data_IF_347873237531
#
_entry.id   IF_347873237531
#
_cell.length_a   1.000
_cell.length_b   1.000
_cell.length_c   1.000
_cell.angle_alpha   90.00
_cell.angle_beta   90.00
_cell.angle_gamma   90.00
#
_symmetry.space_group_name_H-M   'P 1'
#
loop_
_entity.id
_entity.type
_entity.pdbx_description
1 polymer ?
#
# COMPACT_ATOMS: atom_id res chain seq x y z
N UNK A 1 -13.53 10.05 21.73
CA UNK A 1 -13.38 11.28 21.03
C UNK A 1 -11.61 11.04 20.47
N UNK A 2 -10.79 10.75 21.40
CA UNK A 2 -9.07 10.80 20.75
C UNK A 2 -9.23 9.87 19.94
N UNK A 3 -9.08 9.01 19.42
CA UNK A 3 -8.77 7.29 18.77
C UNK A 3 -9.09 7.71 17.42
N UNK A 4 -10.93 8.66 17.29
CA UNK A 4 -11.74 8.96 15.95
C UNK A 4 -10.65 10.11 15.40
N UNK A 5 -10.37 11.06 16.16
CA UNK A 5 -9.42 12.53 15.50
C UNK A 5 -8.39 11.73 15.12
N UNK A 6 -7.43 10.88 15.81
CA UNK A 6 -6.24 10.59 15.14
C UNK A 6 -6.40 9.38 14.22
N UNK A 7 -7.26 8.45 14.37
CA UNK A 7 -7.70 8.54 12.82
C UNK A 7 -7.97 8.78 11.53
N UNK A 8 -8.87 10.23 11.67
CA UNK A 8 -9.37 11.10 10.91
C UNK A 8 -8.30 11.63 10.16
N UNK A 9 -7.00 12.17 11.15
CA UNK A 9 -6.25 12.93 10.95
C UNK A 9 -4.84 11.76 9.69
N UNK A 10 -4.82 10.83 10.55
CA UNK A 10 -4.31 9.74 9.88
C UNK A 10 -4.17 9.06 8.42
N UNK A 11 -5.82 9.00 8.29
CA UNK A 11 -6.09 9.39 6.70
C UNK A 11 -5.94 10.42 5.82
N UNK A 12 -5.82 11.92 6.54
CA UNK A 12 -5.49 12.72 5.68
C UNK A 12 -4.20 13.02 5.50
N UNK A 13 -3.20 12.73 6.14
CA UNK A 13 -1.89 12.46 6.13
C UNK A 13 -1.70 11.19 4.92
N UNK A 14 -1.82 9.88 5.30
CA UNK A 14 -1.83 9.29 4.07
C UNK A 14 -2.36 9.76 2.80
N UNK A 15 -3.49 10.05 2.55
CA UNK A 15 -3.86 10.53 1.33
C UNK A 15 -3.33 11.35 0.44
N UNK A 16 -2.38 12.28 1.03
CA UNK A 16 -1.49 13.86 1.39
C UNK A 16 -0.26 13.05 0.81
N UNK A 17 0.56 12.56 1.47
CA UNK A 17 1.63 11.64 1.29
C UNK A 17 1.69 10.60 0.54
N UNK A 18 0.57 9.95 -0.13
CA UNK A 18 0.32 8.66 -0.80
C UNK A 18 0.11 9.41 -2.11
N UNK A 19 -0.54 10.30 -2.09
CA UNK A 19 -0.54 11.31 -3.44
C UNK A 19 0.49 11.86 -4.06
N UNK A 20 1.62 12.00 -3.35
CA UNK A 20 2.73 12.53 -3.35
C UNK A 20 3.70 11.93 -3.66
N UNK A 21 3.71 10.74 -3.54
CA UNK A 21 5.23 10.19 -3.65
C UNK A 21 4.19 9.19 -4.91
N UNK A 22 3.13 8.73 -5.22
CA UNK A 22 2.78 8.13 -6.82
C UNK A 22 2.95 9.29 -7.70
N UNK A 23 2.43 10.34 -7.35
CA UNK A 23 3.08 11.64 -8.56
C UNK A 23 4.48 11.83 -8.73
N UNK A 24 5.03 11.57 -7.76
CA UNK A 24 6.69 11.76 -8.10
C UNK A 24 7.07 10.51 -8.78
N UNK A 25 6.77 9.37 -7.80
CA UNK A 25 7.23 7.90 -8.91
C UNK A 25 6.35 7.98 -10.20
N UNK A 26 5.52 8.32 -10.42
CA UNK A 26 4.99 8.23 -12.03
C UNK A 26 5.85 9.43 -13.21
N UNK A 27 5.68 10.68 -12.22
CA UNK A 27 6.31 11.72 -12.98
C UNK A 27 7.93 11.81 -13.25
N UNK A 28 8.58 10.92 -11.85
CA UNK A 28 9.90 10.69 -11.76
C UNK A 28 10.42 9.45 -12.63
N UNK A 29 9.46 8.97 -13.12
CA UNK A 29 9.71 7.70 -13.42
C UNK A 29 10.85 7.45 -14.58
N UNK A 30 11.13 8.55 -15.37
CA UNK A 30 12.27 8.28 -16.32
C UNK A 30 13.50 8.95 -16.20
N UNK A 31 13.39 9.32 -14.89
CA UNK A 31 15.00 9.89 -14.33
C UNK A 31 15.15 8.61 -13.19
N UNK A 32 14.03 8.30 -12.40
CA UNK A 32 14.85 7.02 -11.32
C UNK A 32 15.36 6.01 -12.00
N UNK A 33 14.95 5.42 -13.29
CA UNK A 33 15.10 4.40 -14.27
C UNK A 33 15.75 4.53 -15.26
N UNK A 34 16.74 5.49 -15.40
CA UNK A 34 17.62 6.19 -16.65
C UNK A 34 18.30 5.29 -16.98
N UNK A 35 19.07 4.13 -16.53
CA UNK A 35 20.11 3.31 -16.57
C UNK A 35 19.37 2.06 -17.47
N UNK A 36 17.36 2.01 -16.94
CA UNK A 36 16.32 0.95 -17.71
C UNK A 36 15.73 1.45 -18.27
N UNK A 37 15.58 1.97 -19.58
CA UNK A 37 14.63 2.31 -20.09
C UNK A 37 12.91 1.63 -20.05
N UNK A 38 13.48 0.42 -20.35
CA UNK A 38 12.50 -0.87 -20.10
C UNK A 38 11.66 -0.97 -18.39
N UNK A 39 12.37 -0.71 -17.54
CA UNK A 39 11.57 -0.28 -16.54
C UNK A 39 10.32 0.47 -16.40
N UNK A 40 10.86 1.92 -17.26
CA UNK A 40 9.96 3.33 -16.93
C UNK A 40 8.81 2.59 -16.87
N UNK A 41 8.00 1.83 -17.75
CA UNK A 41 6.63 1.75 -17.72
C UNK A 41 5.83 0.84 -16.08
N UNK A 42 6.86 -0.29 -16.36
CA UNK A 42 6.73 -0.57 -14.44
C UNK A 42 6.72 0.01 -14.11
N UNK A 43 7.45 1.27 -13.64
CA UNK A 43 7.44 2.43 -12.56
C UNK A 43 6.36 3.07 -12.82
N UNK A 44 5.50 2.66 -13.74
CA UNK A 44 4.24 4.32 -14.14
C UNK A 44 2.79 3.46 -13.68
N UNK A 45 3.08 1.82 -13.74
CA UNK A 45 2.13 0.98 -13.40
C UNK A 45 2.08 0.76 -11.76
N UNK A 46 3.27 0.98 -11.35
CA UNK A 46 3.26 0.57 -9.89
C UNK A 46 3.19 1.82 -8.92
N UNK A 47 2.72 3.22 -9.99
CA UNK A 47 2.48 5.16 -9.25
C UNK A 47 1.14 4.87 -8.47
N UNK A 48 0.55 3.88 -9.23
CA UNK A 48 -0.86 3.97 -8.59
C UNK A 48 -1.54 3.38 -7.62
N UNK A 49 -0.26 2.19 -7.40
CA UNK A 49 -0.31 1.18 -6.41
C UNK A 49 -0.02 1.79 -5.38
N UNK A 50 0.98 2.51 -5.33
CA UNK A 50 1.67 3.32 -3.81
C UNK A 50 0.38 3.77 -3.47
N UNK A 51 -0.68 5.04 -4.19
CA UNK A 51 -1.57 5.36 -3.24
C UNK A 51 -2.31 4.35 -2.89
N UNK A 52 -2.84 3.58 -3.65
CA UNK A 52 -3.97 2.26 -3.17
C UNK A 52 -3.29 1.29 -1.99
N UNK A 53 -1.91 1.60 -1.72
CA UNK A 53 -1.38 0.71 -1.03
C UNK A 53 -1.48 1.49 0.68
N UNK A 54 -1.03 2.27 0.65
CA UNK A 54 -1.43 3.85 1.77
C UNK A 54 -2.83 3.43 2.03
N UNK A 55 -3.68 3.13 1.58
CA UNK A 55 -5.43 3.16 1.72
C UNK A 55 -5.12 1.53 2.25
N UNK A 56 -4.72 0.54 2.20
CA UNK A 56 -5.05 -0.62 2.40
C UNK A 56 -3.83 -0.30 4.39
N UNK A 57 -2.60 0.15 4.57
CA UNK A 57 -1.99 0.50 5.33
C UNK A 57 -2.59 0.96 6.56
N UNK A 58 -3.53 1.95 6.18
CA UNK A 58 -4.55 2.43 7.25
C UNK A 58 -5.51 1.43 7.65
N UNK A 59 -5.92 0.68 6.95
CA UNK A 59 -7.40 -0.16 7.18
C UNK A 59 -6.83 -1.14 8.06
N UNK A 60 -5.31 -1.59 7.69
CA UNK A 60 -4.67 -2.60 8.68
C UNK A 60 -4.54 -2.43 9.28
N UNK A 61 -3.76 -1.27 10.09
CA UNK A 61 -3.09 -0.64 11.40
C UNK A 61 -4.68 -0.60 12.03
N UNK A 62 -5.59 0.56 11.47
CA UNK A 62 -6.77 0.13 12.52
C UNK A 62 -7.28 -1.19 12.94
N UNK A 63 -7.29 -2.13 12.14
CA UNK A 63 -7.94 -3.47 13.04
C UNK A 63 -6.68 -4.39 13.74
N UNK A 64 -6.00 -3.25 13.60
CA UNK A 64 -4.82 -4.57 14.19
C UNK A 64 -4.83 -3.71 15.86
N UNK A 65 -4.95 -2.25 15.84
CA UNK A 65 -5.11 -1.17 17.19
C UNK A 65 -6.22 -2.14 18.12
N UNK A 66 -7.69 -2.69 17.58
CA UNK A 66 -8.62 -2.88 17.86
C UNK A 66 -8.03 -4.76 18.19
N UNK A 67 -7.11 -4.64 18.51
CA UNK A 67 -6.23 -6.71 18.49
C UNK A 67 -6.85 -7.53 17.35
N UNK A 68 -7.32 -7.59 16.28
CA UNK A 68 -7.85 -8.11 15.54
C UNK A 68 -6.28 -8.15 14.27
N UNK A 69 -5.56 -9.07 14.86
CA UNK A 69 -4.57 -9.57 13.54
C UNK A 69 -5.11 -10.47 12.87
N UNK A 70 -6.04 -11.14 13.07
CA UNK A 70 -6.79 -12.32 12.12
C UNK A 70 -7.12 -12.07 10.52
N UNK A 71 -7.62 -10.51 10.56
CA UNK A 71 -8.09 -10.39 9.07
C UNK A 71 -6.38 -9.69 8.08
N UNK A 72 -5.72 -8.71 8.99
CA UNK A 72 -4.48 -8.33 8.41
C UNK A 72 -3.74 -9.43 7.81
N UNK A 73 -3.89 -10.69 8.38
CA UNK A 73 -2.91 -11.94 8.23
C UNK A 73 -3.29 -12.10 7.04
N UNK A 74 -4.70 -12.63 7.03
CA UNK A 74 -5.69 -12.69 5.41
C UNK A 74 -5.23 -12.07 4.73
N UNK A 75 -5.62 -10.95 4.49
CA UNK A 75 -5.40 -9.83 3.69
C UNK A 75 -4.11 -9.81 3.08
N UNK A 76 -3.64 -9.94 3.82
CA UNK A 76 -1.99 -10.24 3.59
C UNK A 76 -1.48 -11.57 2.29
N UNK A 77 -2.13 -12.79 2.95
CA UNK A 77 -2.39 -13.71 2.12
C UNK A 77 -2.83 -13.90 0.85
N UNK A 78 -4.19 -13.38 0.86
CA UNK A 78 -4.95 -12.78 -0.41
C UNK A 78 -3.78 -11.99 -1.51
N UNK A 79 -3.43 -10.88 -0.87
CA UNK A 79 -2.63 -10.34 -1.41
C UNK A 79 -1.17 -10.30 -2.46
N UNK A 80 -0.86 -11.82 -1.48
CA UNK A 80 0.63 -12.02 -2.36
C UNK A 80 0.14 -13.53 -3.34
N UNK A 81 -0.87 -13.57 -2.81
CA UNK A 81 -2.04 -15.17 -4.33
C UNK A 81 -2.16 -14.00 -5.09
N UNK A 82 -2.86 -13.60 -5.29
CA UNK A 82 -3.06 -12.56 -6.14
C UNK A 82 -2.23 -12.09 -6.78
N UNK A 83 -1.07 -11.64 -6.47
CA UNK A 83 -0.29 -10.50 -6.81
C UNK A 83 1.07 -12.06 -7.59
N UNK A 84 0.97 -12.96 -6.87
CA UNK A 84 1.57 -14.16 -7.71
C UNK A 84 0.71 -14.68 -8.79
N UNK A 85 -0.20 -14.67 -8.93
CA UNK A 85 -1.34 -15.17 -9.99
C UNK A 85 -0.89 -14.36 -11.27
N UNK A 86 -1.80 -12.98 -10.81
CA UNK A 86 -1.98 -12.28 -12.21
C UNK A 86 -0.42 -11.68 -12.37
N UNK A 87 0.62 -11.59 -11.75
CA UNK A 87 1.93 -11.21 -12.50
C UNK A 87 2.60 -12.35 -13.10
N UNK A 88 2.13 -13.51 -13.08
CA UNK A 88 2.66 -14.41 -14.13
C UNK A 88 1.99 -14.58 -15.16
N UNK A 89 0.26 -14.42 -15.24
CA UNK A 89 -0.37 -14.43 -16.50
C UNK A 89 -0.92 -13.13 -16.85
N UNK A 90 -0.29 -12.10 -16.15
CA UNK A 90 -0.33 -10.53 -16.67
C UNK A 90 1.28 -10.72 -17.93
N UNK A 91 2.29 -10.81 -16.86
CA UNK A 91 3.57 -11.09 -17.64
C UNK A 91 3.54 -11.86 -19.18
N UNK A 92 3.27 -13.03 -18.73
CA UNK A 92 3.04 -13.46 -19.83
C UNK A 92 2.25 -13.58 -20.99
N UNK A 93 0.87 -12.99 -20.71
CA UNK A 93 -0.24 -12.08 -21.68
C UNK A 93 0.18 -11.48 -22.64
N UNK A 94 1.36 -9.78 -21.77
CA UNK A 94 1.89 -9.04 -22.53
C UNK A 94 3.14 -9.17 -22.96
N UNK A 95 3.94 -10.20 -22.56
CA UNK A 95 5.09 -10.58 -23.46
C UNK A 95 4.78 -11.35 -24.84
N UNK A 96 3.73 -12.12 -25.09
CA UNK A 96 3.52 -13.20 -26.11
C UNK A 96 3.59 -12.40 -27.40
N UNK A 97 2.89 -11.66 -27.48
CA UNK A 97 3.01 -11.10 -28.44
C UNK A 97 4.71 -10.56 -29.63
N UNK A 98 5.66 -10.60 -28.79
CA UNK A 98 7.05 -10.00 -28.61
C UNK A 98 7.75 -11.25 -28.78
N UNK A 99 8.81 -11.43 -29.62
CA UNK A 99 9.83 -12.26 -29.88
C UNK A 99 10.51 -12.53 -28.38
N UNK A 100 10.51 -13.84 -28.11
CA UNK A 100 11.61 -13.64 -26.70
C UNK A 100 12.88 -13.22 -26.87
N UNK A 101 13.38 -12.74 -25.89
CA UNK A 101 15.00 -12.10 -25.93
C UNK A 101 14.57 -10.78 -26.60
N UNK A 102 13.64 -10.15 -27.07
CA UNK A 102 13.43 -8.95 -26.99
C UNK A 102 13.69 -8.01 -26.40
N UNK A 103 13.96 -6.58 -26.44
CA UNK A 103 13.50 -5.59 -25.70
C UNK A 103 11.93 -4.94 -25.38
N UNK A 104 10.82 -5.14 -26.09
CA UNK A 104 10.22 -5.07 -26.09
C UNK A 104 9.08 -5.77 -25.14
N UNK A 105 9.53 -7.95 -25.24
CA UNK A 105 9.53 -8.79 -24.30
C UNK A 105 9.98 -8.56 -22.77
N UNK A 106 10.94 -8.19 -22.83
CA UNK A 106 11.07 -7.61 -21.46
C UNK A 106 10.38 -6.86 -21.03
N UNK A 107 10.13 -6.03 -21.63
CA UNK A 107 9.39 -4.13 -20.92
C UNK A 107 7.94 -4.80 -21.01
N UNK A 108 7.19 -5.46 -21.81
CA UNK A 108 5.83 -5.38 -21.53
C UNK A 108 5.49 -6.90 -20.41
N UNK A 109 6.80 -8.03 -20.05
CA UNK A 109 6.53 -8.62 -19.65
C UNK A 109 7.47 -7.99 -18.01
N UNK A 110 7.77 -6.89 -17.58
CA UNK A 110 7.76 -6.72 -16.63
C UNK A 110 6.44 -5.63 -15.85
N UNK A 111 6.27 -4.64 -17.03
CA UNK A 111 4.90 -4.66 -16.52
C UNK A 111 3.65 -5.42 -16.57
N UNK A 112 3.56 -6.46 -17.14
CA UNK A 112 2.40 -7.37 -16.70
C UNK A 112 2.69 -8.14 -15.29
N UNK A 113 4.09 -7.86 -14.51
CA UNK A 113 4.19 -8.25 -13.44
C UNK A 113 3.85 -7.21 -12.69
N UNK A 114 4.11 -6.01 -12.80
CA UNK A 114 4.30 -4.54 -12.45
C UNK A 114 2.36 -4.48 -11.91
N UNK A 115 2.16 -5.32 -12.87
CA UNK A 115 0.29 -5.30 -12.76
C UNK A 115 -0.48 -6.33 -11.70
N UNK A 116 0.06 -7.71 -11.69
CA UNK A 116 0.43 -8.26 -10.68
C UNK A 116 0.38 -7.40 -9.25
N UNK A 117 1.26 -6.76 -9.00
CA UNK A 117 1.26 -6.15 -7.28
C UNK A 117 0.29 -5.04 -7.61
N UNK A 118 -0.09 -4.11 -7.99
CA UNK A 118 -1.51 -3.84 -7.88
C UNK A 118 -2.85 -4.51 -8.01
N UNK A 119 -3.03 -5.35 -8.69
CA UNK A 119 -4.16 -6.38 -8.27
C UNK A 119 -3.60 -6.97 -6.56
N UNK A 120 -2.56 -7.60 -6.68
CA UNK A 120 -2.42 -8.40 -5.55
C UNK A 120 -2.90 -6.76 -4.23
N UNK A 121 -2.51 -5.16 -4.03
CA UNK A 121 -2.92 -4.64 -3.12
C UNK A 121 -4.34 -4.59 -3.47
N UNK A 122 -4.76 -4.64 -4.34
CA UNK A 122 -6.56 -4.30 -4.65
C UNK A 122 -7.46 -5.32 -3.74
N UNK A 123 -6.92 -6.12 -4.20
CA UNK A 123 -7.47 -7.85 -3.58
C UNK A 123 -7.25 -7.56 -1.82
N UNK A 124 -6.10 -7.53 -1.74
CA UNK A 124 -6.25 -7.28 -0.21
C UNK A 124 -6.75 -5.83 0.31
N UNK A 125 -6.78 -4.68 -0.03
CA UNK A 125 -7.61 -4.10 0.33
C UNK A 125 -9.50 -4.14 0.03
N UNK A 126 -10.21 -5.12 -0.83
CA UNK A 126 -11.36 -5.64 -0.65
C UNK A 126 -11.33 -6.13 -0.01
N UNK A 127 -10.31 -7.46 0.49
CA UNK A 127 -11.16 -8.30 1.68
C UNK A 127 -11.01 -7.52 2.91
N UNK A 128 -9.75 -6.25 3.10
CA UNK A 128 -10.09 -5.83 4.24
C UNK A 128 -11.35 -4.61 4.63
N UNK A 129 -11.69 -3.89 3.53
CA UNK A 129 -12.28 -3.35 3.37
C UNK A 129 -14.19 -3.99 4.38
N UNK A 130 -14.15 -5.44 3.71
CA UNK A 130 -14.88 -6.38 3.79
C UNK A 130 -14.90 -6.97 5.50
N UNK A 131 -13.96 -7.24 5.69
CA UNK A 131 -13.28 -7.19 7.61
C UNK A 131 -13.94 -6.26 8.18
N UNK A 132 -13.80 -5.06 7.87
CA UNK A 132 -14.03 -3.60 8.58
C UNK A 132 -15.35 -3.65 8.41
N UNK A 133 -16.10 -3.87 7.77
CA UNK A 133 -17.61 -3.73 7.05
C UNK A 133 -18.22 -4.50 8.20
N UNK A 134 -17.39 -5.61 8.24
CA UNK A 134 -18.44 -6.73 9.44
C UNK A 134 -18.39 -6.38 10.58
N UNK A 135 -17.21 -5.75 11.13
CA UNK A 135 -16.52 -5.33 12.64
C UNK A 135 -16.68 -4.11 12.77
N UNK A 136 -17.38 -3.35 11.94
CA UNK A 136 -17.84 -1.51 12.20
C UNK A 136 -18.60 -1.57 13.01
N UNK A 137 -19.99 -2.39 13.67
CA UNK A 137 -20.66 -1.75 14.99
C UNK A 137 -19.92 -2.48 15.98
N UNK A 138 -19.70 -3.49 16.19
CA UNK A 138 -18.33 -3.66 17.63
C UNK A 138 -17.11 -2.64 17.97
N UNK A 139 -16.84 -2.13 16.71
CA UNK A 139 -15.66 -0.99 16.50
C UNK A 139 -16.37 0.54 17.10
N UNK A 140 -17.58 0.62 16.35
CA UNK A 140 -18.11 1.91 16.88
C UNK A 140 -18.37 2.16 18.50
N UNK A 141 -18.75 0.91 18.59
CA UNK A 141 -19.34 0.74 19.89
C UNK A 141 -18.25 1.10 21.17
N UNK A 142 -16.88 0.23 20.63
CA UNK A 142 -15.40 0.71 21.61
C UNK A 142 -15.42 1.83 21.33
N UNK A 143 -15.38 2.74 20.47
CA UNK A 143 -14.95 4.22 20.14
C UNK A 143 -16.19 5.07 20.85
N UNK A 144 -17.23 5.02 21.21
CA UNK A 144 -18.46 5.72 22.09
C UNK A 144 -18.10 5.61 23.13
N UNK A 145 -17.79 4.63 24.19
CA UNK A 145 -17.53 4.37 25.23
C UNK A 145 -15.98 4.97 26.19
N UNK A 146 -15.04 5.14 24.62
CA UNK A 146 -13.81 5.01 25.11
C UNK A 146 -13.96 6.94 25.47
N UNK A 147 -13.64 7.07 26.97
CA UNK A 147 -13.64 7.77 27.82
C UNK A 147 -11.70 8.46 28.09
N UNK A 148 -11.16 8.31 27.32
CA UNK A 148 -9.96 7.79 27.77
C UNK A 148 -9.55 9.83 27.36
N UNK A 149 -8.70 10.33 28.58
CA UNK A 149 -8.87 11.90 28.39
C UNK A 149 -8.07 12.23 26.45
N UNK A 150 -8.53 13.17 26.28
CA UNK A 150 -8.11 14.04 24.87
C UNK A 150 -6.40 14.07 25.22
N UNK A 151 -5.69 13.11 24.27
CA UNK A 151 -4.24 12.75 24.67
C UNK A 151 -3.24 13.66 23.63
N UNK A 152 -2.62 13.87 24.23
CA UNK A 152 -1.19 14.32 23.33
C UNK A 152 -0.65 15.06 22.05
N UNK A 153 -0.33 16.06 22.25
CA UNK A 153 -0.07 17.34 21.62
C UNK A 153 0.44 16.55 20.13
N UNK A 154 0.39 17.54 19.03
CA UNK A 154 0.34 17.08 17.59
C UNK A 154 1.69 16.92 17.36
N UNK A 155 2.51 17.50 18.12
CA UNK A 155 4.21 17.11 17.99
C UNK A 155 5.06 15.99 18.53
N UNK A 156 3.99 15.82 19.34
CA UNK A 156 4.59 14.73 20.09
C UNK A 156 4.41 13.24 19.15
N UNK A 157 3.26 13.36 19.02
CA UNK A 157 2.50 11.99 17.83
C UNK A 157 3.34 12.47 16.84
N UNK A 158 4.01 13.25 15.85
CA UNK A 158 4.67 13.05 14.72
C UNK A 158 6.31 13.00 15.21
N UNK A 159 6.65 12.94 16.38
CA UNK A 159 7.69 12.64 17.02
C UNK A 159 7.78 11.26 16.81
N UNK A 160 7.18 10.78 17.35
CA UNK A 160 6.87 8.73 18.02
C UNK A 160 6.95 8.75 16.13
N UNK A 161 6.30 9.14 15.26
CA UNK A 161 5.85 8.27 14.25
C UNK A 161 7.73 8.61 13.03
N UNK A 162 7.78 9.57 13.18
CA UNK A 162 9.42 9.79 12.85
C UNK A 162 10.37 8.88 13.37
N UNK A 163 10.77 9.05 14.46
CA UNK A 163 11.54 7.93 15.61
C UNK A 163 11.25 6.71 15.24
N UNK A 164 9.80 6.15 14.88
CA UNK A 164 9.56 4.61 14.51
C UNK A 164 9.70 4.37 12.96
N UNK A 165 9.30 5.22 12.12
CA UNK A 165 9.37 4.83 11.12
C UNK A 165 10.46 5.14 10.04
N UNK A 166 11.70 6.30 11.07
CA UNK A 166 12.81 6.37 10.38
C UNK A 166 14.13 5.44 10.72
N UNK A 167 14.22 4.51 11.58
CA UNK A 167 14.91 3.31 11.53
C UNK A 167 14.54 2.44 10.16
N UNK A 168 13.14 1.85 9.95
CA UNK A 168 12.52 0.87 8.85
C UNK A 168 13.16 1.66 7.91
N UNK A 169 12.89 3.17 7.20
CA UNK A 169 13.16 3.52 5.97
C UNK A 169 15.14 3.18 5.69
N UNK A 170 15.99 3.57 7.29
CA UNK A 170 17.30 3.56 7.19
C UNK A 170 17.58 1.83 7.12
N UNK A 171 16.79 0.79 7.18
CA UNK A 171 17.36 -0.44 6.86
C UNK A 171 16.60 -0.92 5.88
N UNK A 172 15.63 -0.54 5.07
CA UNK A 172 15.09 -0.72 4.09
C UNK A 172 16.15 -0.37 2.68
N UNK A 173 16.55 1.04 3.31
CA UNK A 173 17.60 1.54 2.05
C UNK A 173 19.01 0.69 2.29
N UNK A 174 19.63 0.12 3.05
CA UNK A 174 20.60 -0.44 3.53
C UNK A 174 20.70 -1.60 3.12
N UNK A 175 19.46 -2.25 3.49
CA UNK A 175 19.76 -4.25 2.81
C UNK A 175 18.81 -3.89 1.69
#
# INVERSE_FOLDING_TARGET
RGLGDVYKRQFIYVVIAGAVAALITYFGAEWFVSDQPNAVLSLKILAPTIFISGFLAIFRGYLQAYNTMVPTSISQIIEQLANAVVSIVAAYMLAKPFAAGTTEHAKYGSAGSAMGTGAGVLGGLIFILFAYARRRKGIMESVKNDTSPDTESYGKLFRIIIATVTPIVVAAVVY
#
